data_IF_142254601288
#
_entry.id   IF_142254601288
#
_cell.length_a   1.000
_cell.length_b   1.000
_cell.length_c   1.000
_cell.angle_alpha   90.00
_cell.angle_beta   90.00
_cell.angle_gamma   90.00
#
_symmetry.space_group_name_H-M   'P 1'
#
loop_
_entity.id
_entity.type
_entity.pdbx_description
1 polymer ?
#
# COMPACT_ATOMS: atom_id res chain seq x y z
N UNK A 1 10.57 2.14 28.97
CA UNK A 1 11.79 0.62 29.05
C UNK A 1 12.15 0.73 28.02
N UNK A 2 13.83 1.09 27.60
CA UNK A 2 14.51 0.33 26.68
C UNK A 2 14.38 -0.73 26.63
N UNK A 3 13.68 -1.47 24.65
CA UNK A 3 14.05 -2.53 24.20
C UNK A 3 15.66 -3.08 24.18
N UNK A 4 15.81 -4.78 25.19
CA UNK A 4 17.25 -4.81 24.92
C UNK A 4 17.31 -5.89 23.29
N UNK A 5 17.56 -5.14 22.55
CA UNK A 5 17.35 -5.87 20.99
C UNK A 5 18.68 -7.39 21.26
N UNK A 6 19.54 -7.52 21.39
CA UNK A 6 20.37 -8.37 21.90
C UNK A 6 19.93 -9.67 22.80
N UNK A 7 19.47 -9.45 24.22
CA UNK A 7 18.53 -10.53 24.78
C UNK A 7 17.18 -10.66 23.93
N UNK A 8 16.86 -10.16 23.02
CA UNK A 8 15.36 -10.69 22.01
C UNK A 8 16.17 -11.40 20.86
N UNK A 9 17.43 -11.73 20.64
CA UNK A 9 17.83 -12.61 19.69
C UNK A 9 17.64 -11.46 18.06
N UNK A 10 17.45 -10.10 17.88
CA UNK A 10 17.26 -9.63 16.77
C UNK A 10 18.61 -8.97 15.88
N UNK A 11 20.12 -9.11 16.54
CA UNK A 11 21.38 -9.06 15.81
C UNK A 11 22.09 -10.14 15.50
N UNK A 12 21.69 -11.57 16.02
CA UNK A 12 22.32 -12.82 15.96
C UNK A 12 22.83 -13.10 14.80
N UNK A 13 22.23 -12.77 13.29
CA UNK A 13 22.04 -13.46 12.33
C UNK A 13 22.94 -11.45 11.48
N UNK A 14 23.43 -10.66 12.00
CA UNK A 14 24.21 -9.64 11.47
C UNK A 14 25.40 -10.32 11.27
N UNK A 15 26.23 -9.97 10.38
CA UNK A 15 27.82 -10.44 9.83
C UNK A 15 28.96 -9.06 10.66
N UNK A 16 29.34 -9.59 11.84
CA UNK A 16 30.13 -8.20 11.96
C UNK A 16 29.84 -7.26 13.08
N UNK A 17 30.18 -6.21 13.66
CA UNK A 17 30.14 -5.36 14.03
C UNK A 17 29.28 -4.18 13.68
N UNK A 18 29.66 -3.62 12.48
CA UNK A 18 29.18 -2.67 12.21
C UNK A 18 27.97 -3.23 11.38
N UNK A 19 27.44 -3.90 10.44
CA UNK A 19 26.54 -4.31 10.28
C UNK A 19 25.31 -4.73 11.79
N UNK A 20 25.76 -5.11 12.83
CA UNK A 20 25.27 -5.36 14.17
C UNK A 20 24.83 -4.18 14.42
N UNK A 21 25.71 -2.83 14.57
CA UNK A 21 25.34 -1.49 14.47
C UNK A 21 24.33 -0.76 14.42
N UNK A 22 24.61 -0.75 12.75
CA UNK A 22 23.63 -0.32 11.63
C UNK A 22 21.84 -1.21 11.80
N UNK A 23 21.60 -2.65 11.90
CA UNK A 23 20.38 -3.01 12.51
C UNK A 23 19.98 -2.70 13.78
N UNK A 24 20.80 -2.27 15.11
CA UNK A 24 20.55 -1.67 16.24
C UNK A 24 20.06 -0.32 15.97
N UNK A 25 21.02 0.44 15.21
CA UNK A 25 19.97 1.94 15.01
C UNK A 25 18.92 1.93 14.35
N UNK A 26 18.57 0.97 13.46
CA UNK A 26 17.18 0.85 12.71
C UNK A 26 16.08 0.49 13.58
N UNK A 27 16.68 -0.57 14.38
CA UNK A 27 15.37 -0.98 15.71
C UNK A 27 15.13 -0.41 16.18
N UNK A 28 16.06 1.09 16.95
CA UNK A 28 15.69 1.96 17.96
C UNK A 28 14.56 2.77 17.32
N UNK A 29 15.08 3.34 15.78
CA UNK A 29 14.27 4.31 15.17
C UNK A 29 12.82 3.55 15.23
N UNK A 30 12.55 2.56 14.70
CA UNK A 30 11.12 2.27 14.64
C UNK A 30 10.62 1.61 16.21
N UNK A 31 11.22 1.68 16.88
CA UNK A 31 10.86 1.44 18.07
C UNK A 31 9.97 2.82 18.83
N UNK A 32 11.17 3.74 18.98
CA UNK A 32 11.05 5.41 18.52
C UNK A 32 9.98 5.75 18.37
N UNK A 33 9.45 5.29 17.18
CA UNK A 33 8.50 5.45 16.12
C UNK A 33 7.08 4.74 16.61
N UNK A 34 7.21 4.20 17.62
CA UNK A 34 6.17 3.25 18.30
C UNK A 34 5.83 2.08 17.38
N UNK A 35 6.34 1.39 16.84
CA UNK A 35 6.78 -0.16 16.18
C UNK A 35 6.97 -1.01 17.60
N UNK A 36 5.62 -2.08 17.67
CA UNK A 36 6.01 -2.96 18.78
C UNK A 36 7.08 -3.98 18.33
N UNK A 37 7.29 -4.07 19.69
CA UNK A 37 8.86 -5.44 19.67
C UNK A 37 8.25 -6.55 19.09
N UNK A 38 6.97 -7.16 18.40
CA UNK A 38 7.04 -8.54 18.08
C UNK A 38 6.70 -8.55 16.60
N UNK A 39 6.33 -6.99 16.03
CA UNK A 39 6.49 -6.65 14.68
C UNK A 39 8.13 -6.45 14.31
N UNK A 40 8.61 -6.17 15.37
CA UNK A 40 10.26 -6.03 14.78
C UNK A 40 10.79 -7.29 14.99
N UNK A 41 10.78 -8.07 15.50
CA UNK A 41 10.89 -9.72 15.71
C UNK A 41 11.00 -10.26 14.39
N UNK A 42 8.99 -9.88 14.23
CA UNK A 42 8.55 -10.60 12.82
C UNK A 42 9.71 -10.08 11.70
N UNK A 43 9.91 -9.02 11.46
CA UNK A 43 10.42 -8.11 10.24
C UNK A 43 11.73 -8.67 10.22
N UNK A 44 12.49 -9.13 11.41
CA UNK A 44 13.46 -9.76 11.15
C UNK A 44 13.85 -11.14 11.04
N UNK A 45 12.43 -12.07 11.31
CA UNK A 45 12.39 -13.26 11.06
C UNK A 45 12.50 -13.48 9.86
N UNK A 46 11.51 -12.34 8.98
CA UNK A 46 11.28 -12.65 7.59
C UNK A 46 12.62 -11.34 6.82
N UNK A 47 13.30 -11.72 7.22
CA UNK A 47 14.41 -10.61 6.22
C UNK A 47 13.88 -9.20 5.54
N UNK A 48 12.72 -8.72 6.57
CA UNK A 48 12.42 -7.25 5.95
C UNK A 48 12.29 -5.98 6.65
N UNK A 49 13.26 -6.10 8.00
CA UNK A 49 13.59 -4.79 8.53
C UNK A 49 13.57 -3.72 7.85
N UNK A 50 15.10 -3.86 6.93
CA UNK A 50 14.91 -3.02 5.82
C UNK A 50 13.65 -2.23 5.57
N UNK A 51 12.96 -2.68 4.76
CA UNK A 51 11.39 -2.24 4.08
C UNK A 51 9.97 -1.32 5.10
N UNK A 52 10.98 -2.01 6.39
CA UNK A 52 9.72 -1.40 7.02
C UNK A 52 9.03 0.18 7.41
N UNK A 53 10.69 0.82 7.09
CA UNK A 53 10.20 2.66 7.66
C UNK A 53 9.58 2.87 5.92
N UNK A 54 9.32 2.13 4.82
CA UNK A 54 9.32 2.25 2.84
C UNK A 54 7.40 1.96 3.24
N UNK A 55 7.25 0.97 4.16
CA UNK A 55 6.33 0.27 3.99
C UNK A 55 5.45 1.10 5.56
N UNK A 56 5.85 1.87 6.28
CA UNK A 56 5.20 2.73 6.98
C UNK A 56 4.97 4.39 6.40
N UNK A 57 5.54 4.77 5.39
CA UNK A 57 5.78 5.27 4.60
C UNK A 57 4.61 5.30 3.71
N UNK A 58 4.27 4.55 2.77
CA UNK A 58 3.03 4.14 2.05
C UNK A 58 1.28 3.87 3.28
N UNK A 59 1.69 3.37 4.25
CA UNK A 59 0.87 2.79 5.25
C UNK A 59 0.30 4.63 6.01
N UNK A 60 0.70 5.49 5.71
CA UNK A 60 0.18 6.93 6.52
C UNK A 60 -0.05 6.74 7.97
N UNK A 61 -0.90 7.96 8.12
CA UNK A 61 -1.13 7.89 9.70
C UNK A 61 -2.66 7.05 9.58
N UNK A 62 -2.30 6.16 9.67
CA UNK A 62 -3.13 4.85 10.05
C UNK A 62 -4.17 4.64 11.80
N UNK A 63 -5.38 4.58 11.51
CA UNK A 63 -6.02 5.00 12.54
C UNK A 63 -7.80 4.59 12.74
N UNK A 64 -8.12 4.08 11.54
CA UNK A 64 -9.74 3.83 10.94
C UNK A 64 -9.97 2.64 11.32
N UNK A 65 -11.14 1.66 12.00
CA UNK A 65 -11.33 0.74 11.19
C UNK A 65 -12.14 0.62 10.36
N UNK A 66 -12.28 -0.51 9.79
CA UNK A 66 -13.03 -0.45 8.61
C UNK A 66 -14.56 -0.24 9.16
N UNK A 67 -15.43 0.03 10.28
CA UNK A 67 -16.62 0.28 10.73
C UNK A 67 -16.60 2.06 10.80
N UNK A 68 -15.32 2.50 11.60
CA UNK A 68 -15.53 3.62 11.36
C UNK A 68 -15.34 4.13 9.88
N UNK A 69 -14.66 3.93 8.80
CA UNK A 69 -14.03 4.09 7.61
C UNK A 69 -15.84 4.17 6.92
N UNK A 70 -16.45 3.03 7.07
CA UNK A 70 -17.85 2.55 6.51
C UNK A 70 -18.40 3.80 6.96
N UNK A 71 -19.08 3.74 8.05
CA UNK A 71 -19.54 5.01 9.14
C UNK A 71 -19.27 6.73 8.52
N UNK A 72 -18.36 6.58 8.24
CA UNK A 72 -17.59 8.58 7.50
C UNK A 72 -18.05 8.63 6.39
N UNK A 73 -17.97 7.38 6.00
CA UNK A 73 -18.08 7.41 4.18
C UNK A 73 -19.28 7.41 3.53
N UNK A 74 -20.90 7.21 4.76
CA UNK A 74 -21.85 6.70 4.16
C UNK A 74 -22.17 5.47 3.87
N UNK A 75 -21.70 4.08 3.07
CA UNK A 75 -21.15 2.64 2.77
C UNK A 75 -21.45 1.91 3.93
N UNK A 76 -21.92 0.70 3.45
CA UNK A 76 -22.12 -0.44 4.02
C UNK A 76 -20.69 -0.98 4.18
N UNK A 77 -20.30 -1.71 5.59
CA UNK A 77 -19.27 -2.32 6.38
C UNK A 77 -18.79 -3.28 5.13
N UNK A 78 -19.59 -4.43 5.28
CA UNK A 78 -19.87 -5.40 3.84
C UNK A 78 -19.11 -5.18 2.73
N UNK A 79 -19.83 -4.04 2.24
CA UNK A 79 -19.58 -3.27 1.10
C UNK A 79 -18.08 -3.42 0.47
N UNK A 80 -17.32 -1.94 1.92
CA UNK A 80 -15.88 -2.17 2.25
C UNK A 80 -15.08 -3.18 2.16
N UNK A 81 -15.57 -4.52 2.52
CA UNK A 81 -14.72 -5.65 3.27
C UNK A 81 -15.22 -6.39 1.69
N UNK A 82 -15.94 -6.44 1.09
CA UNK A 82 -16.17 -7.07 -0.80
C UNK A 82 -15.47 -6.34 -1.49
N UNK A 83 -14.80 -4.61 -1.43
CA UNK A 83 -14.48 -4.41 -2.39
C UNK A 83 -12.87 -4.60 -1.83
N UNK A 84 -12.66 -4.22 -0.56
CA UNK A 84 -10.75 -4.87 0.06
C UNK A 84 -11.14 -6.53 -1.19
N UNK A 85 -11.51 -7.47 -0.58
CA UNK A 85 -11.58 -8.75 -1.05
C UNK A 85 -11.03 -8.58 -2.81
N UNK A 86 -12.02 -7.62 -3.37
CA UNK A 86 -11.90 -7.90 -4.92
C UNK A 86 -10.53 -6.96 -5.27
N UNK A 87 -10.55 -6.30 -4.55
CA UNK A 87 -8.80 -5.13 -5.08
C UNK A 87 -7.88 -6.70 -4.67
N UNK A 88 -7.96 -7.48 -3.70
CA UNK A 88 -6.81 -8.46 -3.46
C UNK A 88 -6.32 -8.23 -2.00
N UNK A 89 -6.82 -7.38 -1.32
CA UNK A 89 -6.65 -6.91 -0.20
C UNK A 89 -6.94 -7.83 0.75
N UNK A 90 -5.93 -8.15 2.35
CA UNK A 90 -6.27 -9.00 3.43
C UNK A 90 -7.68 -8.54 3.84
N UNK A 91 -8.31 -9.16 4.18
CA UNK A 91 -9.32 -8.41 5.37
C UNK A 91 -9.02 -8.32 6.48
N UNK A 92 -9.40 -6.97 7.03
CA UNK A 92 -8.68 -6.64 8.07
C UNK A 92 -9.29 -7.29 9.46
N UNK A 93 -9.10 -7.26 10.50
CA UNK A 93 -9.80 -7.73 11.74
C UNK A 93 -10.98 -6.54 11.93
N UNK A 94 -12.20 -6.68 13.03
CA UNK A 94 -13.26 -5.35 13.10
C UNK A 94 -12.14 -4.70 13.53
N UNK A 95 -11.31 -5.09 14.69
CA UNK A 95 -10.79 -3.68 15.45
C UNK A 95 -9.48 -2.76 14.93
N UNK A 96 -9.19 -4.01 13.82
CA UNK A 96 -7.82 -3.42 12.97
C UNK A 96 -8.05 -1.81 12.67
N UNK A 97 -7.03 -1.23 13.19
CA UNK A 97 -6.92 0.18 13.20
C UNK A 97 -6.06 0.89 11.94
N UNK A 98 -5.85 0.08 10.94
CA UNK A 98 -4.88 0.04 9.69
C UNK A 98 -5.21 0.96 8.46
N UNK A 99 -6.42 1.12 8.42
CA UNK A 99 -7.26 2.23 7.57
C UNK A 99 -6.45 3.47 8.02
N UNK A 100 -6.55 4.57 6.91
CA UNK A 100 -6.31 5.93 6.80
C UNK A 100 -7.10 6.58 6.27
N UNK A 101 -7.00 8.14 6.07
CA UNK A 101 -7.52 9.26 5.23
C UNK A 101 -7.56 9.04 3.78
N UNK A 102 -6.69 7.90 3.05
CA UNK A 102 -6.76 7.77 1.83
C UNK A 102 -7.80 6.74 2.01
N UNK A 103 -8.03 6.06 2.02
CA UNK A 103 -8.85 4.62 2.27
C UNK A 103 -10.32 5.75 2.43
N UNK A 104 -10.52 6.68 4.16
CA UNK A 104 -11.58 7.06 4.16
C UNK A 104 -12.24 8.26 2.35
N UNK A 105 -11.22 8.67 2.00
CA UNK A 105 -11.63 9.29 0.99
C UNK A 105 -11.99 8.53 -0.34
N UNK A 106 -10.82 7.24 -0.37
CA UNK A 106 -11.51 5.99 -1.39
C UNK A 106 -13.49 5.45 -1.21
N UNK A 107 -13.29 5.21 -0.12
CA UNK A 107 -14.76 4.62 0.31
C UNK A 107 -15.81 5.61 -0.22
N UNK A 108 -15.22 7.04 -0.09
CA UNK A 108 -16.07 8.21 -0.57
C UNK A 108 -16.84 8.52 -1.62
N UNK A 109 -15.53 8.21 -2.45
CA UNK A 109 -15.38 7.77 -3.73
C UNK A 109 -16.43 6.66 -4.59
N UNK A 110 -16.08 5.56 -4.04
CA UNK A 110 -17.38 4.38 -3.57
C UNK A 110 -19.12 5.25 -3.75
N UNK A 111 -18.78 5.47 -2.52
CA UNK A 111 -20.10 6.20 -2.77
C UNK A 111 -20.95 7.10 -3.42
N UNK A 112 -19.80 7.77 -3.91
CA UNK A 112 -20.27 8.97 -5.14
C UNK A 112 -21.25 7.73 -6.46
N UNK A 113 -20.00 7.01 -6.27
CA UNK A 113 -20.48 6.48 -7.61
C UNK A 113 -22.11 5.34 -7.68
N UNK A 114 -22.16 4.38 -6.64
CA UNK A 114 -23.56 4.46 -5.70
C UNK A 114 -24.61 5.45 -6.33
N UNK A 115 -24.31 6.57 -5.46
CA UNK A 115 -24.64 7.52 -5.70
C UNK A 115 -25.41 8.14 -7.04
N UNK A 116 -24.77 7.95 -8.34
CA UNK A 116 -24.57 8.33 -9.62
C UNK A 116 -25.20 7.19 -10.49
N UNK A 117 -25.87 5.86 -9.80
CA UNK A 117 -26.94 4.41 -10.34
C UNK A 117 -25.55 3.51 -10.84
N UNK A 118 -24.39 3.76 -10.66
CA UNK A 118 -23.14 2.50 -11.17
C UNK A 118 -23.81 0.91 -10.32
N UNK A 119 -23.90 -0.04 -11.00
CA UNK A 119 -24.53 -1.21 -10.35
C UNK A 119 -22.83 -1.46 -9.21
N UNK A 120 -23.71 -1.87 -8.02
CA UNK A 120 -22.82 -2.18 -6.96
C UNK A 120 -21.97 -3.69 -7.62
N UNK A 121 -22.49 -4.63 -8.26
CA UNK A 121 -21.97 -5.72 -8.52
C UNK A 121 -20.93 -5.26 -9.63
N UNK A 122 -21.65 -4.35 -10.54
CA UNK A 122 -20.15 -3.76 -11.28
C UNK A 122 -19.27 -2.88 -11.27
N UNK A 123 -19.59 -1.98 -9.98
CA UNK A 123 -17.99 -2.05 -9.13
C UNK A 123 -17.18 -2.67 -8.57
N UNK A 124 -17.62 -3.87 -7.91
CA UNK A 124 -16.91 -5.18 -7.78
C UNK A 124 -16.25 -5.82 -8.70
N UNK A 125 -16.68 -5.55 -9.90
CA UNK A 125 -16.09 -6.27 -10.93
C UNK A 125 -15.20 -5.51 -11.78
N UNK A 126 -15.24 -4.81 -11.38
CA UNK A 126 -14.23 -3.44 -11.95
C UNK A 126 -12.95 -3.45 -10.83
N UNK A 127 -13.36 -3.29 -9.61
CA UNK A 127 -12.36 -3.66 -8.59
C UNK A 127 -11.36 -4.49 -8.41
N UNK A 128 -12.23 -6.14 -8.76
CA UNK A 128 -10.70 -7.24 -9.55
C UNK A 128 -10.35 -7.02 -10.57
N UNK A 129 -10.61 -6.59 -11.63
CA UNK A 129 -9.60 -6.17 -12.36
C UNK A 129 -8.58 -4.80 -12.03
N UNK A 130 -8.98 -4.29 -11.55
CA UNK A 130 -7.92 -2.88 -11.00
C UNK A 130 -6.68 -3.40 -9.93
N UNK A 131 -7.29 -4.26 -9.07
CA UNK A 131 -7.22 -5.05 -8.01
C UNK A 131 -5.40 -5.96 -8.62
N UNK A 132 -6.14 -6.75 -9.78
CA UNK A 132 -5.23 -7.91 -10.13
C UNK A 132 -4.25 -6.99 -11.23
N UNK A 133 -4.58 -6.11 -12.23
CA UNK A 133 -3.47 -4.92 -12.93
C UNK A 133 -2.42 -4.44 -11.86
N UNK A 134 -2.95 -3.90 -10.49
CA UNK A 134 -2.57 -3.18 -9.68
C UNK A 134 -0.93 -4.16 -8.94
N UNK A 135 -1.21 -5.38 -9.03
CA UNK A 135 -0.59 -6.21 -8.14
C UNK A 135 0.75 -6.38 -9.40
N UNK A 136 0.77 -6.43 -11.06
CA UNK A 136 1.22 -6.59 -11.67
C UNK A 136 2.00 -4.65 -11.42
N UNK A 137 1.87 -4.13 -11.33
CA UNK A 137 2.40 -2.73 -11.68
C UNK A 137 2.86 -2.43 -10.16
N UNK A 138 2.87 -2.38 -9.30
CA UNK A 138 3.49 -3.07 -7.42
C UNK A 138 4.68 -4.03 -7.45
N UNK A 139 4.52 -5.19 -8.53
CA UNK A 139 5.64 -5.92 -8.59
C UNK A 139 6.65 -5.16 -9.72
N UNK A 140 6.20 -4.53 -10.66
CA UNK A 140 7.10 -3.84 -11.70
C UNK A 140 7.85 -2.83 -10.63
N UNK A 141 6.87 -1.97 -10.20
CA UNK A 141 7.93 -0.95 -9.20
C UNK A 141 8.64 -1.17 -8.24
N UNK A 142 8.21 -2.56 -7.38
CA UNK A 142 9.11 -2.98 -6.57
C UNK A 142 10.29 -3.62 -7.34
N UNK A 143 10.38 -4.22 -8.26
CA UNK A 143 11.99 -4.28 -9.36
C UNK A 143 12.67 -3.70 -9.36
N UNK A 144 11.87 -2.38 -10.05
CA UNK A 144 12.57 -1.12 -10.64
C UNK A 144 13.29 -0.35 -9.44
N UNK A 145 12.54 -0.52 -8.26
CA UNK A 145 13.25 0.37 -7.07
C UNK A 145 14.38 -0.69 -6.75
N UNK A 146 13.86 -1.79 -6.65
CA UNK A 146 15.49 -2.42 -5.85
C UNK A 146 16.70 -2.85 -6.84
N UNK A 147 16.26 -2.20 -8.49
CA UNK A 147 17.93 -2.35 -9.25
C UNK A 147 18.19 -1.11 -9.26
N UNK A 148 17.52 -0.14 -8.84
CA UNK A 148 17.77 1.42 -9.09
C UNK A 148 18.66 1.66 -7.80
N UNK A 149 18.27 1.69 -6.91
CA UNK A 149 18.26 1.74 -4.93
C UNK A 149 19.64 1.23 -4.30
N UNK A 150 19.74 -0.24 -4.86
CA UNK A 150 20.49 -0.72 -3.88
C UNK A 150 21.68 -0.44 -4.19
N UNK A 151 23.08 -0.80 -3.72
CA UNK A 151 24.36 -0.49 -4.28
C UNK A 151 24.98 -1.43 -3.37
N UNK A 152 26.20 -2.02 -3.77
CA UNK A 152 27.41 -2.80 -3.41
C UNK A 152 28.09 -2.23 -1.74
N UNK A 153 27.68 -2.76 -0.92
CA UNK A 153 28.31 -2.45 0.72
C UNK A 153 27.14 -1.56 1.04
N UNK A 154 25.93 -0.99 0.90
CA UNK A 154 24.99 -0.39 1.52
C UNK A 154 24.85 -1.38 2.93
N UNK A 155 24.55 -0.61 4.42
CA UNK A 155 24.46 -1.26 5.37
C UNK A 155 22.97 -1.19 5.47
N UNK A 156 22.07 -1.82 6.55
CA UNK A 156 20.58 -2.43 6.35
C UNK A 156 19.91 -0.89 6.51
N UNK A 157 20.74 0.07 7.78
CA UNK A 157 20.03 1.36 8.06
C UNK A 157 20.15 2.30 6.41
N UNK A 158 20.90 2.08 5.73
CA UNK A 158 21.18 2.77 4.47
C UNK A 158 20.16 2.99 3.35
N UNK A 159 20.12 1.13 3.44
CA UNK A 159 18.88 1.11 2.51
C UNK A 159 17.59 1.42 2.80
N UNK A 160 17.02 1.17 4.34
CA UNK A 160 15.77 1.58 4.97
C UNK A 160 15.32 2.85 5.02
N UNK A 161 16.81 3.74 5.12
CA UNK A 161 16.47 5.40 5.07
C UNK A 161 15.87 5.61 3.70
N UNK A 162 16.73 5.37 2.89
CA UNK A 162 16.85 5.49 1.43
C UNK A 162 15.70 5.10 0.70
N UNK A 163 15.13 3.74 1.02
CA UNK A 163 13.62 3.19 0.73
C UNK A 163 12.53 3.86 0.99
N UNK A 164 13.07 4.38 2.74
CA UNK A 164 11.60 5.06 2.76
C UNK A 164 11.49 6.66 2.00
N UNK A 165 12.94 7.38 1.75
CA UNK A 165 12.94 8.60 1.05
C UNK A 165 12.19 8.53 -0.22
N UNK A 166 12.64 7.34 -0.82
CA UNK A 166 12.63 7.05 -2.22
C UNK A 166 10.88 6.69 -2.45
N UNK A 167 9.89 6.17 -1.23
CA UNK A 167 8.82 6.20 -1.11
C UNK A 167 8.12 7.39 -0.84
N UNK A 168 8.27 8.14 0.10
CA UNK A 168 7.74 9.54 0.72
C UNK A 168 7.79 10.66 -0.82
N UNK A 169 8.79 10.14 -1.19
CA UNK A 169 9.05 11.61 -2.77
C UNK A 169 8.46 10.64 -3.72
N UNK A 170 8.71 9.77 -4.35
CA UNK A 170 8.54 8.89 -5.89
C UNK A 170 6.76 8.00 -5.82
N UNK A 171 6.07 7.90 -4.84
CA UNK A 171 4.80 7.39 -4.98
C UNK A 171 3.65 8.14 -5.01
N UNK A 172 3.70 9.87 -4.97
CA UNK A 172 2.65 10.92 -5.36
C UNK A 172 2.97 11.28 -7.00
N UNK A 173 4.17 10.82 -7.32
CA UNK A 173 4.33 10.80 -8.10
C UNK A 173 3.99 9.68 -9.90
N UNK A 174 3.89 8.87 -8.93
CA UNK A 174 3.70 7.46 -9.85
C UNK A 174 2.29 7.58 -9.61
N UNK A 175 1.54 8.02 -8.93
CA UNK A 175 -0.09 7.79 -8.28
C UNK A 175 -0.78 8.90 -9.64
N UNK A 176 -0.35 9.84 -9.87
CA UNK A 176 -0.20 10.98 -10.63
C UNK A 176 -0.36 10.68 -12.30
N UNK A 177 1.27 9.76 -12.46
CA UNK A 177 1.08 9.25 -13.88
C UNK A 177 -0.16 8.02 -13.92
N UNK A 178 -0.46 7.08 -13.03
CA UNK A 178 -1.10 6.59 -13.24
C UNK A 178 -2.49 6.65 -13.42
N UNK A 179 -2.97 7.83 -13.09
CA UNK A 179 -4.33 8.91 -13.01
C UNK A 179 -4.22 9.11 -14.38
N UNK A 180 -3.11 10.22 -14.88
CA UNK A 180 -2.83 10.36 -16.07
C UNK A 180 -3.53 8.78 -17.39
N UNK A 181 -2.57 8.22 -17.04
CA UNK A 181 -2.48 6.66 -17.88
C UNK A 181 -4.22 6.22 -18.04
N UNK A 182 -4.46 6.01 -16.62
CA UNK A 182 -5.86 6.02 -16.64
C UNK A 182 -7.07 6.63 -17.75
N UNK A 183 -7.08 8.23 -17.43
CA UNK A 183 -7.93 9.11 -18.20
C UNK A 183 -7.21 8.18 -20.18
N UNK A 184 -6.26 8.14 -20.67
CA UNK A 184 -5.58 8.34 -21.48
C UNK A 184 -6.48 7.41 -22.40
N UNK A 185 -6.87 5.92 -21.34
CA UNK A 185 -7.28 4.51 -21.62
C UNK A 185 -8.51 4.78 -22.32
N UNK A 186 -9.04 5.50 -20.98
CA UNK A 186 -10.68 5.61 -21.45
C UNK A 186 -10.66 6.30 -22.54
N UNK A 187 -10.38 7.12 -22.45
CA UNK A 187 -10.43 8.10 -23.78
C UNK A 187 -10.30 7.60 -25.34
N UNK A 188 -9.29 6.92 -25.43
CA UNK A 188 -9.22 5.74 -26.25
C UNK A 188 -9.91 4.49 -26.49
N UNK A 189 -10.65 4.27 -24.99
CA UNK A 189 -11.81 3.00 -25.36
C UNK A 189 -12.90 4.24 -25.35
N UNK A 190 -13.24 4.84 -25.51
CA UNK A 190 -14.32 6.00 -26.02
C UNK A 190 -14.29 6.06 -27.29
N UNK A 191 -13.46 6.60 -28.36
CA UNK A 191 -12.86 6.38 -29.51
C UNK A 191 -13.50 5.36 -29.90
N UNK A 192 -12.74 4.18 -29.47
CA UNK A 192 -13.13 2.57 -30.38
C UNK A 192 -14.42 2.15 -30.15
N UNK A 193 -15.08 2.32 -29.11
CA UNK A 193 -16.54 2.10 -28.85
C UNK A 193 -17.53 3.02 -29.65
N UNK A 194 -17.45 4.39 -29.97
CA UNK A 194 -18.24 5.18 -30.54
C UNK A 194 -18.24 4.64 -32.18
N UNK A 195 -17.49 3.77 -32.56
CA UNK A 195 -17.45 3.22 -34.23
C UNK A 195 -18.57 1.89 -33.97
N UNK A 196 -18.92 1.39 -32.70
CA UNK A 196 -19.57 0.31 -32.24
C UNK A 196 -20.82 0.46 -31.61
N UNK A 197 -21.11 1.49 -30.94
CA UNK A 197 -22.45 1.72 -30.43
C UNK A 197 -23.51 2.46 -30.82
N UNK A 198 -23.11 3.69 -31.79
CA UNK A 198 -24.02 4.51 -32.05
C UNK A 198 -24.56 4.32 -33.41
N UNK A 199 -23.70 3.13 -33.90
CA UNK A 199 -24.70 2.23 -34.92
C UNK A 199 -25.98 1.47 -34.80
N UNK A 200 -25.97 0.86 -33.52
CA UNK A 200 -27.06 0.30 -33.27
C UNK A 200 -28.48 0.54 -32.42
N UNK A 201 -28.64 2.29 -32.31
CA UNK A 201 -29.26 3.28 -31.80
C UNK A 201 -29.56 3.99 -32.81
N UNK A 202 -29.03 4.19 -33.73
CA UNK A 202 -29.44 5.39 -34.31
C UNK A 202 -29.41 5.43 -35.94
N UNK A 203 -29.30 3.93 -36.56
CA UNK A 203 -29.57 3.67 -38.04
C UNK A 203 -30.60 2.86 -37.81
#
# INVERSE_FOLDING_TARGET
MSIDFEREGLLEDCSGEEARQARRELLERLAEDGVPLEDLRRAVEESRLALMPAERALSGDAGYTISEVAERAGVEAELLLAEQQALGMPRPAPDDKSLTEDDLAAARGLRQLLDAGMPREGLLDVARVVGQAMENVAAASRQLVGEALLRPGDSELEVALRYADATAELTPLMASLLDHQYRLRLREGLRRAAIGLVFLYYC
#
